data_IF_572480472611
#
_entry.id   IF_572480472611
#
_cell.length_a   1.000
_cell.length_b   1.000
_cell.length_c   1.000
_cell.angle_alpha   90.00
_cell.angle_beta   90.00
_cell.angle_gamma   90.00
#
_symmetry.space_group_name_H-M   'P 1'
#
loop_
_entity.id
_entity.type
_entity.pdbx_description
1 polymer ?
#
# COMPACT_ATOMS: atom_id res chain seq x y z
N UNK A 1 8.49 -63.13 16.06
CA UNK A 1 8.92 -62.66 14.86
C UNK A 1 7.68 -62.11 13.93
N UNK A 2 7.61 -60.96 13.64
CA UNK A 2 8.39 -60.04 14.00
C UNK A 2 7.86 -58.41 13.77
N UNK A 3 8.01 -57.70 14.22
CA UNK A 3 8.07 -56.01 13.96
C UNK A 3 7.20 -55.76 13.18
N UNK A 4 6.00 -55.01 13.77
CA UNK A 4 6.13 -53.12 14.88
C UNK A 4 7.08 -52.10 13.25
N UNK A 5 6.17 -51.11 12.58
CA UNK A 5 6.47 -50.05 12.33
C UNK A 5 5.44 -49.84 11.26
N UNK A 6 4.49 -49.06 12.64
CA UNK A 6 3.28 -48.49 12.39
C UNK A 6 4.31 -47.36 12.18
N UNK A 7 4.33 -46.86 10.68
CA UNK A 7 5.17 -45.27 10.05
C UNK A 7 3.89 -44.45 10.45
N UNK A 8 3.91 -44.03 11.55
CA UNK A 8 4.04 -42.48 11.84
C UNK A 8 4.54 -41.62 10.79
N UNK A 9 3.88 -40.96 9.78
CA UNK A 9 4.07 -40.15 8.65
C UNK A 9 3.58 -39.13 9.37
N UNK A 10 4.61 -38.71 10.39
CA UNK A 10 4.76 -37.43 10.61
C UNK A 10 4.58 -36.36 9.85
N UNK A 11 3.60 -36.09 8.80
CA UNK A 11 3.45 -34.79 8.17
C UNK A 11 4.17 -33.67 8.94
N UNK A 12 5.47 -33.28 8.70
CA UNK A 12 5.78 -31.93 9.21
C UNK A 12 4.05 -30.70 9.32
N UNK A 13 3.73 -30.58 10.19
CA UNK A 13 2.40 -29.10 10.35
C UNK A 13 3.23 -27.97 9.86
N UNK A 14 3.34 -27.88 8.71
CA UNK A 14 4.26 -26.75 8.19
C UNK A 14 2.71 -25.56 8.40
N UNK A 15 3.42 -24.91 9.50
CA UNK A 15 2.50 -23.45 10.12
C UNK A 15 3.09 -22.15 8.70
N UNK A 16 1.71 -22.10 8.16
CA UNK A 16 1.63 -21.30 6.74
C UNK A 16 1.26 -19.99 7.82
N UNK A 17 3.00 -19.58 7.80
CA UNK A 17 2.15 -17.99 8.15
C UNK A 17 1.94 -17.26 7.04
N UNK A 18 0.92 -16.46 6.34
CA UNK A 18 -0.15 -16.00 5.63
C UNK A 18 0.25 -14.18 6.15
N UNK A 19 1.67 -13.48 5.17
CA UNK A 19 1.47 -12.07 5.74
C UNK A 19 0.41 -11.26 5.68
N UNK A 20 -0.10 -10.20 6.93
CA UNK A 20 -1.31 -9.63 6.42
C UNK A 20 -0.98 -8.76 5.10
N UNK A 21 -2.17 -8.42 4.30
CA UNK A 21 -2.10 -7.59 3.33
C UNK A 21 -3.58 -7.00 3.33
N UNK A 22 -3.04 -5.44 3.31
CA UNK A 22 -3.83 -4.38 3.63
C UNK A 22 -4.09 -3.73 1.73
N UNK A 23 -5.76 -4.32 1.50
CA UNK A 23 -5.92 -3.48 0.34
C UNK A 23 -6.74 -2.28 0.07
N UNK A 24 -6.66 -2.03 -1.38
CA UNK A 24 -7.13 -0.59 -1.45
C UNK A 24 -8.19 -0.16 -1.40
N UNK A 25 -9.01 -0.17 -0.81
CA UNK A 25 -10.75 -0.25 -0.24
C UNK A 25 -11.26 0.98 -0.91
N UNK A 26 -13.04 1.02 -1.35
CA UNK A 26 -13.75 2.11 -2.08
C UNK A 26 -13.04 3.40 -1.68
N UNK A 27 -13.18 3.52 0.03
CA UNK A 27 -12.95 4.63 0.15
C UNK A 27 -11.87 5.52 0.35
N UNK A 28 -10.53 4.64 0.49
CA UNK A 28 -9.41 5.40 -0.18
C UNK A 28 -9.36 5.83 -1.82
N UNK A 29 -10.05 4.86 -2.53
CA UNK A 29 -10.23 5.72 -4.09
C UNK A 29 -10.92 7.20 -3.89
N UNK A 30 -12.36 7.10 -3.07
CA UNK A 30 -13.16 7.96 -2.90
C UNK A 30 -12.08 9.77 -2.22
N UNK A 31 -10.91 8.72 -1.22
CA UNK A 31 -10.37 10.20 -0.79
C UNK A 31 -9.35 10.38 -1.90
N UNK A 32 -8.59 9.54 -2.27
CA UNK A 32 -7.66 9.90 -3.65
C UNK A 32 -8.19 10.61 -4.55
N UNK A 33 -9.08 10.14 -5.04
CA UNK A 33 -10.30 11.39 -6.01
C UNK A 33 -10.57 13.07 -5.57
N UNK A 34 -10.76 13.02 -4.19
CA UNK A 34 -10.86 14.33 -3.71
C UNK A 34 -9.65 14.86 -3.09
N UNK A 35 -8.49 14.61 -3.43
CA UNK A 35 -7.21 14.51 -3.45
C UNK A 35 -6.87 15.25 -4.26
N UNK A 36 -6.62 14.34 -5.25
CA UNK A 36 -6.40 15.20 -7.16
C UNK A 36 -7.12 16.55 -6.97
N UNK A 37 -8.10 16.44 -6.81
CA UNK A 37 -9.19 17.54 -7.56
C UNK A 37 -8.23 18.67 -6.60
N UNK A 38 -8.28 18.83 -5.07
CA UNK A 38 -7.81 19.38 -4.31
C UNK A 38 -6.31 19.91 -4.85
N UNK A 39 -5.58 18.87 -4.57
CA UNK A 39 -3.99 19.04 -5.61
C UNK A 39 -3.94 19.79 -6.76
N UNK A 40 -5.03 19.66 -7.62
CA UNK A 40 -4.78 20.27 -8.80
C UNK A 40 -4.10 22.15 -8.85
N UNK A 41 -4.46 22.94 -8.17
CA UNK A 41 -3.83 24.12 -7.91
C UNK A 41 -2.31 24.19 -7.67
N UNK A 42 -1.84 22.79 -6.81
CA UNK A 42 -0.24 22.57 -6.34
C UNK A 42 0.63 21.87 -7.26
N UNK A 43 0.07 21.58 -8.19
CA UNK A 43 0.48 20.66 -9.38
C UNK A 43 0.30 19.35 -9.39
N UNK A 44 -0.27 18.67 -8.56
CA UNK A 44 -1.12 17.64 -8.71
C UNK A 44 -1.72 17.65 -10.27
N UNK A 45 -1.19 16.68 -10.65
CA UNK A 45 -1.67 16.20 -11.99
C UNK A 45 -2.90 15.37 -11.99
N UNK A 46 -2.82 14.34 -11.82
CA UNK A 46 -3.66 12.72 -11.72
C UNK A 46 -2.75 11.80 -11.07
N UNK A 47 -4.20 11.00 -10.52
CA UNK A 47 -3.77 9.58 -9.85
C UNK A 47 -4.55 9.01 -9.88
N UNK A 48 -3.98 7.59 -10.39
CA UNK A 48 -4.50 6.13 -10.68
C UNK A 48 -4.23 4.97 -9.70
N UNK A 49 -5.17 3.95 -9.81
CA UNK A 49 -4.70 2.74 -8.91
C UNK A 49 -4.43 1.48 -10.11
N UNK A 50 -3.43 1.04 -10.03
CA UNK A 50 -3.18 -0.25 -10.62
C UNK A 50 -3.08 -1.68 -10.20
N UNK A 51 -2.98 -2.66 -10.79
CA UNK A 51 -3.33 -4.00 -10.52
C UNK A 51 -1.56 -4.45 -10.10
N UNK A 52 -1.19 -4.89 -9.29
CA UNK A 52 0.37 -5.59 -9.20
C UNK A 52 0.43 -6.82 -9.86
N UNK A 53 1.48 -7.39 -10.77
CA UNK A 53 1.34 -8.58 -11.66
C UNK A 53 2.15 -9.39 -10.21
N UNK A 54 3.28 -8.54 -9.77
CA UNK A 54 3.90 -9.17 -8.92
C UNK A 54 3.45 -9.28 -7.30
N UNK A 55 2.52 -10.28 -6.68
CA UNK A 55 2.42 -10.59 -5.69
C UNK A 55 3.20 -11.32 -4.60
N UNK A 56 3.90 -9.92 -3.94
CA UNK A 56 4.94 -10.24 -3.28
C UNK A 56 4.41 -10.35 -1.63
N UNK A 57 4.61 -11.31 -0.95
CA UNK A 57 4.28 -11.85 0.22
C UNK A 57 4.15 -10.40 1.03
N UNK A 58 3.09 -9.82 1.47
CA UNK A 58 2.76 -8.86 2.43
C UNK A 58 2.35 -7.62 1.69
N UNK A 59 2.19 -7.53 0.60
CA UNK A 59 2.22 -6.04 -0.35
C UNK A 59 0.82 -6.05 -0.93
N UNK A 60 0.15 -5.25 -1.12
CA UNK A 60 -1.07 -4.96 -2.17
C UNK A 60 -1.32 -5.59 -3.39
N UNK A 61 -2.59 -6.04 -3.27
CA UNK A 61 -2.46 -6.60 -4.88
C UNK A 61 -2.38 -5.43 -6.00
N UNK A 62 -2.92 -3.92 -4.96
CA UNK A 62 -2.90 -3.18 -6.10
C UNK A 62 -1.88 -1.57 -5.51
N UNK A 63 -1.63 -0.89 -6.50
CA UNK A 63 -0.92 0.23 -5.88
C UNK A 63 -1.77 1.48 -6.61
N UNK A 64 -1.27 2.67 -6.28
CA UNK A 64 -1.14 3.66 -6.57
C UNK A 64 -0.28 4.12 -7.42
N UNK A 65 -0.14 5.04 -8.12
CA UNK A 65 1.00 6.20 -8.81
C UNK A 65 0.24 7.83 -9.18
N UNK A 66 1.37 8.78 -9.09
CA UNK A 66 0.80 9.72 -8.65
C UNK A 66 1.70 10.84 -9.78
N UNK A 67 1.03 11.52 -10.69
CA UNK A 67 1.67 12.37 -11.70
C UNK A 67 1.27 13.85 -11.47
N UNK A 68 2.92 14.54 -11.11
CA UNK A 68 2.41 16.40 -10.96
C UNK A 68 3.08 16.96 -12.60
N UNK A 69 2.84 18.22 -12.75
CA UNK A 69 3.05 18.85 -13.66
C UNK A 69 4.48 18.62 -14.74
N UNK A 70 5.37 18.21 -13.91
CA UNK A 70 6.68 18.11 -14.27
C UNK A 70 7.21 17.21 -15.25
N UNK A 71 6.26 15.71 -15.29
CA UNK A 71 7.05 14.91 -16.09
C UNK A 71 5.63 13.92 -16.55
N UNK A 72 5.70 12.94 -17.76
CA UNK A 72 4.68 12.31 -18.28
C UNK A 72 4.82 11.18 -17.30
N UNK A 73 5.98 10.65 -16.82
CA UNK A 73 5.89 9.83 -15.96
C UNK A 73 5.52 10.06 -14.48
N UNK A 74 4.52 8.72 -13.99
CA UNK A 74 4.62 9.18 -12.53
C UNK A 74 6.18 9.70 -11.20
N UNK A 75 5.51 10.48 -11.02
CA UNK A 75 6.31 11.20 -9.73
C UNK A 75 6.66 10.42 -8.38
N UNK A 76 5.29 9.56 -8.29
CA UNK A 76 5.20 8.80 -6.73
C UNK A 76 4.39 7.45 -7.26
N UNK A 77 4.80 6.34 -6.23
CA UNK A 77 3.88 5.26 -6.14
C UNK A 77 3.89 4.90 -4.40
N UNK A 78 2.67 4.82 -4.37
CA UNK A 78 2.02 3.98 -3.15
C UNK A 78 1.49 3.01 -3.29
N UNK A 79 2.12 2.11 -2.03
CA UNK A 79 1.01 0.83 -1.78
C UNK A 79 1.18 0.32 -0.66
N UNK A 80 0.15 -0.97 0.06
CA UNK A 80 0.35 -1.18 1.71
C UNK A 80 1.43 -2.23 1.30
N UNK A 81 1.95 -2.21 2.55
CA UNK A 81 3.01 -3.17 2.91
C UNK A 81 2.47 -3.86 4.57
N UNK A 82 1.91 -4.60 4.80
CA UNK A 82 1.25 -4.87 6.32
C UNK A 82 0.31 -4.22 6.48
N UNK A 83 0.32 -3.39 7.64
CA UNK A 83 -0.82 -2.88 7.56
C UNK A 83 -0.30 -0.79 7.75
N UNK A 84 0.85 -0.92 6.73
CA UNK A 84 1.35 0.47 6.72
C UNK A 84 1.43 0.72 4.95
N UNK A 85 1.10 2.11 5.04
CA UNK A 85 1.32 2.56 3.24
C UNK A 85 2.91 3.27 3.23
N UNK A 86 3.51 2.46 2.05
CA UNK A 86 4.77 2.46 1.69
C UNK A 86 4.67 4.04 0.56
N UNK A 87 5.05 4.93 0.70
CA UNK A 87 5.82 5.94 -0.15
C UNK A 87 6.49 5.49 -1.01
N UNK A 88 6.83 5.71 -2.20
CA UNK A 88 7.89 5.68 -3.03
C UNK A 88 8.67 7.01 -4.05
N UNK A 89 9.30 7.41 -4.19
CA UNK A 89 9.59 8.15 -5.31
C UNK A 89 9.62 7.21 -6.86
N UNK A 90 9.11 7.48 -7.58
CA UNK A 90 8.66 6.64 -8.76
C UNK A 90 10.09 6.85 -9.75
N UNK A 91 10.89 8.34 -9.88
CA UNK A 91 11.82 8.50 -11.12
C UNK A 91 12.95 7.87 -10.17
N UNK A 92 13.15 7.80 -8.89
CA UNK A 92 14.68 7.32 -7.94
C UNK A 92 14.61 5.89 -7.81
N UNK A 93 13.05 5.17 -7.91
CA UNK A 93 12.64 4.32 -7.22
C UNK A 93 13.19 3.94 -5.40
N UNK A 94 13.07 5.33 -4.79
CA UNK A 94 13.72 5.20 -3.71
C UNK A 94 12.55 5.08 -2.54
N UNK A 95 12.11 4.84 -1.48
CA UNK A 95 11.34 4.60 -0.54
C UNK A 95 11.40 6.12 0.39
N UNK A 96 10.24 6.70 0.37
CA UNK A 96 10.54 8.15 1.27
C UNK A 96 9.72 8.05 2.61
N UNK A 97 9.01 7.02 2.45
CA UNK A 97 8.40 6.65 4.09
C UNK A 97 7.71 5.71 3.90
N UNK A 98 7.60 5.22 5.41
CA UNK A 98 6.10 4.45 5.50
C UNK A 98 5.07 5.44 7.03
N UNK A 99 3.66 5.37 6.44
CA UNK A 99 3.12 5.62 7.03
C UNK A 99 1.89 5.33 7.55
N UNK A 100 0.90 4.96 8.42
CA UNK A 100 -0.24 4.22 9.44
C UNK A 100 -1.33 4.75 8.58
N UNK A 101 -1.64 5.87 7.97
CA UNK A 101 -2.75 5.71 7.23
C UNK A 101 -2.39 6.34 5.72
N UNK A 102 -2.85 6.04 5.22
CA UNK A 102 -3.54 6.73 3.74
C UNK A 102 -3.38 8.02 3.39
N UNK A 103 -4.06 8.54 4.17
CA UNK A 103 -4.08 10.55 4.34
C UNK A 103 -2.67 10.78 4.68
N UNK A 104 -2.04 10.25 5.74
CA UNK A 104 -0.44 10.38 5.68
C UNK A 104 0.81 10.63 5.08
N UNK A 105 0.21 9.60 3.80
CA UNK A 105 1.18 9.27 2.97
C UNK A 105 0.81 10.59 1.97
N UNK A 106 -0.62 10.45 1.58
CA UNK A 106 -0.61 11.72 -0.04
C UNK A 106 -0.59 12.90 0.81
N UNK A 107 -0.69 13.24 2.32
CA UNK A 107 -0.02 14.57 2.81
C UNK A 107 1.02 14.72 2.87
N UNK A 108 2.27 13.68 2.72
CA UNK A 108 3.49 13.53 2.48
C UNK A 108 4.31 14.25 1.11
N UNK A 109 3.16 13.58 -0.19
CA UNK A 109 3.43 14.44 -1.45
C UNK A 109 2.84 15.32 -1.58
N UNK A 110 1.90 16.24 -1.15
CA UNK A 110 0.75 17.37 -1.23
C UNK A 110 -0.35 17.82 -0.13
N UNK A 111 -0.13 18.36 1.14
CA UNK A 111 -0.96 18.75 1.94
C UNK A 111 -2.49 19.56 1.82
N UNK A 112 -3.10 18.70 0.74
CA UNK A 112 -3.88 19.36 0.27
C UNK A 112 -5.32 19.15 0.82
N UNK A 113 -5.42 17.93 1.50
CA UNK A 113 -6.48 17.69 2.26
C UNK A 113 -6.63 17.88 3.81
N UNK A 114 -7.27 18.18 5.02
CA UNK A 114 -7.25 18.08 6.02
C UNK A 114 -6.99 16.71 6.42
N UNK A 115 -5.99 16.31 7.65
CA UNK A 115 -5.77 15.06 8.18
C UNK A 115 -7.06 14.45 8.75
N UNK A 116 -7.97 13.42 8.92
CA UNK A 116 -8.97 12.97 9.67
C UNK A 116 -8.48 12.76 11.00
N UNK A 117 -9.36 13.55 11.70
CA UNK A 117 -8.83 13.24 13.36
C UNK A 117 -8.68 12.17 13.76
N UNK A 118 -7.54 11.76 14.37
CA UNK A 118 -7.21 10.58 15.16
C UNK A 118 -8.51 10.39 16.31
N UNK A 119 -9.40 9.67 16.02
CA UNK A 119 -10.51 9.15 17.36
C UNK A 119 -9.38 8.35 17.93
N UNK A 120 -8.67 9.61 19.14
CA UNK A 120 -7.98 8.96 20.52
C UNK A 120 -9.10 8.17 21.30
N UNK A 121 -9.15 6.92 21.37
CA UNK A 121 -10.38 6.26 22.28
C UNK A 121 -9.49 6.59 23.87
N UNK A 122 -10.27 7.42 24.43
CA UNK A 122 -9.99 7.88 26.03
C UNK A 122 -10.03 6.50 26.74
#
# INVERSE_FOLDING_TARGET
MEDLMLRMTETPSTCKIIPFQMEILSRHREYLSRWVEAGLPMGVCDADVFGSSDREPGHSSEYIVIWVRETADPAYKIFSRGNKWILVDAIREHQLGQFASFADALNMVRPVLPLPEKIVAA
#
